data_IF_720517531019
#
_entry.id   IF_720517531019
#
_cell.length_a   1.000
_cell.length_b   1.000
_cell.length_c   1.000
_cell.angle_alpha   90.00
_cell.angle_beta   90.00
_cell.angle_gamma   90.00
#
_symmetry.space_group_name_H-M   'P 1'
#
loop_
_entity.id
_entity.type
_entity.pdbx_description
1 polymer ?
#
# COMPACT_ATOMS: atom_id res chain seq x y z
N UNK A 1 -8.98 7.61 11.02
CA UNK A 1 -8.13 6.33 10.33
C UNK A 1 -7.84 5.07 10.47
N UNK A 2 -7.97 4.38 9.73
CA UNK A 2 -8.05 2.92 10.19
C UNK A 2 -6.92 1.88 9.73
N UNK A 3 -6.48 1.21 10.71
CA UNK A 3 -5.14 0.63 9.97
C UNK A 3 -5.32 -0.69 10.63
N UNK A 4 -5.20 -1.86 9.98
CA UNK A 4 -5.20 -3.25 10.34
C UNK A 4 -3.76 -3.84 10.72
N UNK A 5 -4.07 -4.74 12.00
CA UNK A 5 -3.04 -5.48 12.45
C UNK A 5 -1.70 -5.26 12.04
N UNK A 6 -1.79 -6.22 10.34
CA UNK A 6 -0.44 -6.43 9.37
C UNK A 6 -0.02 -5.34 9.69
N UNK A 7 -0.66 -4.10 8.92
CA UNK A 7 -0.07 -2.55 8.92
C UNK A 7 0.22 -1.99 9.82
N UNK A 8 -0.09 -1.98 11.36
CA UNK A 8 0.54 -2.14 12.71
C UNK A 8 1.90 -2.81 12.91
N UNK A 9 1.60 -3.92 12.82
CA UNK A 9 3.51 -4.79 12.76
C UNK A 9 4.41 -4.34 11.80
N UNK A 10 3.59 -4.07 10.40
CA UNK A 10 4.92 -3.66 9.35
C UNK A 10 5.15 -2.02 9.51
N UNK A 11 4.71 -1.53 10.14
CA UNK A 11 5.03 -0.20 10.67
C UNK A 11 6.20 -0.28 12.18
N UNK A 12 5.64 -0.99 12.69
CA UNK A 12 6.04 -1.27 13.98
C UNK A 12 5.73 -0.39 15.15
N UNK A 13 4.55 0.33 14.80
CA UNK A 13 4.09 1.49 15.53
C UNK A 13 2.62 0.87 15.96
N UNK A 14 1.59 1.10 16.92
CA UNK A 14 0.16 0.93 17.17
C UNK A 14 -0.22 2.37 16.26
N UNK A 15 -1.35 1.85 15.44
CA UNK A 15 -2.44 2.82 15.03
C UNK A 15 -2.14 4.53 15.29
N UNK A 16 -2.41 4.68 16.93
CA UNK A 16 -2.28 6.15 17.72
C UNK A 16 -0.92 6.70 17.63
N UNK A 17 -0.28 5.89 16.96
CA UNK A 17 1.39 6.48 16.46
C UNK A 17 1.27 7.30 15.24
N UNK A 18 0.51 6.23 14.46
CA UNK A 18 0.48 6.66 13.06
C UNK A 18 -0.14 7.45 12.38
N UNK A 19 -1.15 7.99 13.22
CA UNK A 19 -1.78 9.29 13.30
C UNK A 19 -1.28 10.82 13.40
N UNK A 20 -1.54 11.35 11.80
CA UNK A 20 -0.72 12.53 11.47
C UNK A 20 0.72 12.38 11.00
N UNK A 21 1.37 11.23 10.95
CA UNK A 21 1.76 11.02 10.01
C UNK A 21 2.06 10.40 8.64
N UNK A 22 3.07 11.05 7.90
CA UNK A 22 3.06 10.59 6.30
C UNK A 22 3.49 9.75 6.25
N UNK A 23 3.03 8.72 5.05
CA UNK A 23 3.77 7.62 4.53
C UNK A 23 5.25 7.23 5.12
N UNK A 24 6.05 8.08 4.59
CA UNK A 24 7.11 8.10 4.73
C UNK A 24 8.07 8.15 6.13
N UNK A 25 7.37 8.89 7.05
CA UNK A 25 6.96 8.55 8.69
C UNK A 25 7.04 7.20 9.39
N UNK A 26 5.79 6.49 8.76
CA UNK A 26 5.27 5.43 9.25
C UNK A 26 6.27 4.49 8.57
N UNK A 27 6.48 4.27 7.73
CA UNK A 27 7.41 3.33 7.07
C UNK A 27 8.73 3.80 6.18
N UNK A 28 9.54 4.21 7.11
CA UNK A 28 10.94 4.80 6.32
C UNK A 28 12.02 4.03 5.51
N UNK A 29 11.71 2.80 6.04
CA UNK A 29 12.47 2.04 5.58
C UNK A 29 11.81 0.49 4.60
N UNK A 30 10.65 1.33 4.07
CA UNK A 30 9.95 0.51 3.31
C UNK A 30 10.59 1.44 1.67
N UNK A 31 10.60 0.68 0.96
CA UNK A 31 11.22 1.27 -0.55
C UNK A 31 9.87 1.09 -1.54
N UNK A 32 9.67 2.10 -2.44
CA UNK A 32 8.14 2.25 -2.93
C UNK A 32 7.32 2.84 -2.43
N UNK A 33 7.46 3.41 -1.25
CA UNK A 33 6.70 4.29 -0.47
C UNK A 33 6.25 5.49 -0.94
N UNK A 34 7.11 6.09 -2.01
CA UNK A 34 7.02 7.32 -2.66
C UNK A 34 6.24 6.83 -4.17
N UNK A 35 6.14 6.24 -4.73
CA UNK A 35 5.46 5.49 -5.92
C UNK A 35 3.89 5.60 -5.08
N UNK A 36 3.15 4.84 -3.74
CA UNK A 36 2.60 4.59 -3.18
C UNK A 36 2.29 6.07 -2.80
N UNK A 37 2.81 7.13 -2.08
CA UNK A 37 2.23 8.52 -2.20
C UNK A 37 1.86 8.92 -3.20
N UNK A 38 2.23 9.15 -4.44
CA UNK A 38 2.13 9.58 -5.60
C UNK A 38 0.70 9.34 -5.83
N UNK A 39 0.68 7.47 -5.77
CA UNK A 39 -0.58 7.08 -6.32
C UNK A 39 -1.89 7.54 -5.42
N UNK A 40 -1.75 7.91 -4.45
CA UNK A 40 -2.62 8.56 -3.38
C UNK A 40 -3.26 10.17 -3.88
N UNK A 41 -1.94 10.71 -3.77
CA UNK A 41 -1.76 12.25 -4.68
C UNK A 41 -3.12 11.78 -5.89
N UNK A 42 -2.78 11.13 -6.96
CA UNK A 42 -3.60 10.70 -7.87
C UNK A 42 -4.86 10.95 -8.06
N UNK A 43 -5.04 9.79 -6.89
CA UNK A 43 -6.69 9.28 -6.30
C UNK A 43 -7.41 10.87 -5.55
N UNK A 44 -7.19 11.16 -5.18
CA UNK A 44 -6.86 12.18 -4.43
C UNK A 44 -7.26 13.56 -5.81
N UNK A 45 -6.28 13.43 -6.31
CA UNK A 45 -6.64 14.53 -7.64
C UNK A 45 -7.87 14.29 -8.36
N UNK A 46 -8.01 13.03 -9.07
CA UNK A 46 -9.09 12.58 -9.75
C UNK A 46 -10.04 11.87 -9.50
N UNK A 47 -10.66 11.37 -8.04
CA UNK A 47 -11.44 10.63 -7.79
C UNK A 47 -11.70 9.35 -8.15
N UNK A 48 -10.60 8.74 -8.75
CA UNK A 48 -10.23 7.28 -9.40
C UNK A 48 -9.80 6.51 -8.67
N UNK A 49 -10.24 5.07 -8.41
CA UNK A 49 -9.49 4.25 -8.22
C UNK A 49 -8.23 3.88 -8.49
N UNK A 50 -7.11 3.77 -8.07
CA UNK A 50 -5.43 3.12 -8.69
C UNK A 50 -5.68 1.63 -8.00
N UNK A 51 -5.20 0.95 -9.30
CA UNK A 51 -4.63 -0.54 -8.57
C UNK A 51 -2.87 -1.03 -9.24
N UNK A 52 -2.30 -1.04 -9.01
CA UNK A 52 -1.07 -1.23 -9.11
C UNK A 52 -0.36 -2.68 -8.60
N UNK A 53 0.74 -2.81 -9.20
CA UNK A 53 1.64 -3.91 -8.66
C UNK A 53 3.23 -3.29 -8.42
N UNK A 54 3.83 -3.26 -7.45
CA UNK A 54 4.69 -2.57 -6.82
C UNK A 54 5.90 -3.72 -6.67
N UNK A 55 7.10 -3.51 -6.21
CA UNK A 55 7.76 -4.19 -4.90
C UNK A 55 8.51 -3.14 -4.13
N UNK A 56 7.75 -3.61 -3.10
CA UNK A 56 8.10 -3.04 -1.80
C UNK A 56 9.47 -3.54 -1.34
N UNK A 57 10.73 -3.06 -0.97
CA UNK A 57 11.75 -3.72 -0.41
C UNK A 57 10.99 -3.29 1.27
N UNK A 58 11.35 -4.06 2.04
CA UNK A 58 11.05 -4.19 3.20
C UNK A 58 12.41 -4.82 4.18
N UNK A 59 12.94 -4.16 5.19
CA UNK A 59 14.36 -4.30 5.80
C UNK A 59 15.02 -5.94 6.20
N UNK A 60 13.81 -6.99 6.30
CA UNK A 60 14.27 -8.04 6.52
C UNK A 60 13.95 -9.25 5.34
N UNK A 61 13.26 -8.65 3.83
CA UNK A 61 12.95 -9.60 3.29
C UNK A 61 14.22 -10.48 2.32
N UNK A 62 14.87 -11.25 2.20
CA UNK A 62 16.03 -11.83 1.58
C UNK A 62 15.33 -11.75 0.04
N UNK A 63 14.40 -11.42 -0.41
CA UNK A 63 14.01 -11.31 -2.23
C UNK A 63 12.88 -9.91 -1.76
N UNK A 64 12.76 -8.99 -2.33
CA UNK A 64 11.87 -7.86 -2.43
C UNK A 64 10.38 -8.51 -2.57
N UNK A 65 9.19 -8.35 -1.82
CA UNK A 65 7.86 -9.14 -2.06
C UNK A 65 7.31 -8.40 -2.80
N UNK A 66 6.51 -9.01 -4.20
CA UNK A 66 5.87 -8.21 -5.12
C UNK A 66 4.03 -7.67 -4.29
N UNK A 67 3.78 -6.30 -4.57
CA UNK A 67 2.73 -6.16 -3.71
C UNK A 67 1.63 -5.26 -4.34
N UNK A 68 0.48 -6.12 -4.54
CA UNK A 68 -0.56 -5.71 -5.38
C UNK A 68 -1.26 -4.38 -3.98
N UNK A 69 -0.91 -2.85 -4.84
CA UNK A 69 -1.86 -1.74 -3.86
C UNK A 69 -2.77 -1.31 -5.09
N UNK A 70 -4.09 -1.58 -3.42
CA UNK A 70 -5.39 -0.60 -4.48
C UNK A 70 -5.76 0.36 -3.11
N UNK A 71 -5.57 1.48 -4.09
CA UNK A 71 -6.30 2.83 -3.48
C UNK A 71 -7.56 3.52 -3.64
N UNK A 72 -8.65 2.89 -3.04
CA UNK A 72 -9.94 3.64 -3.02
C UNK A 72 -10.51 4.69 -2.65
N UNK A 73 -10.53 5.89 -2.88
CA UNK A 73 -11.15 7.21 -2.60
C UNK A 73 -12.18 6.69 -1.92
N UNK A 74 -12.42 7.40 -0.52
CA UNK A 74 -13.69 7.66 -0.16
C UNK A 74 -14.37 8.93 0.20
N UNK A 75 -15.34 8.89 -0.05
CA UNK A 75 -16.27 10.35 -0.33
C UNK A 75 -17.21 10.44 0.83
N UNK A 76 -17.77 11.79 1.06
CA UNK A 76 -18.53 11.88 1.77
C UNK A 76 -19.75 12.23 1.04
N UNK A 77 -21.06 12.60 1.68
CA UNK A 77 -22.65 13.20 0.84
C UNK A 77 -22.56 13.78 -0.11
N UNK A 78 -21.37 14.57 -0.35
CA UNK A 78 -21.59 16.00 -1.21
C UNK A 78 -20.47 15.00 -2.18
N UNK A 79 -19.84 13.91 -2.60
CA UNK A 79 -19.34 13.43 -3.33
C UNK A 79 -17.75 13.97 -3.24
N UNK A 80 -17.36 14.40 -2.24
CA UNK A 80 -15.86 15.08 -1.87
C UNK A 80 -15.20 13.85 -1.74
N UNK A 81 -14.08 13.52 -2.01
CA UNK A 81 -12.41 12.58 -1.73
C UNK A 81 -12.48 13.48 -0.45
N UNK A 82 -12.72 12.71 0.83
CA UNK A 82 -12.51 12.98 1.89
C UNK A 82 -10.61 11.94 2.68
N UNK A 83 -11.05 11.00 1.86
CA UNK A 83 -9.95 9.90 2.45
C UNK A 83 -9.54 8.96 1.61
N UNK A 84 -8.28 8.15 1.45
CA UNK A 84 -8.28 6.92 0.35
C UNK A 84 -8.41 5.46 1.39
N UNK A 85 -8.95 4.72 1.29
CA UNK A 85 -8.75 3.53 1.48
C UNK A 85 -7.06 2.79 0.89
N UNK A 86 -5.99 2.47 1.27
CA UNK A 86 -5.22 1.54 0.87
C UNK A 86 -5.03 0.16 1.45
N UNK A 87 -5.21 -0.54 0.34
CA UNK A 87 -4.73 -2.14 0.89
C UNK A 87 -3.79 -2.63 -0.12
N UNK A 88 -2.25 -2.74 0.70
CA UNK A 88 -1.50 -3.65 0.18
C UNK A 88 -1.64 -5.27 0.48
N UNK A 89 -1.49 -5.96 -0.90
CA UNK A 89 -1.66 -7.97 -0.55
C UNK A 89 0.06 -8.39 -1.02
N UNK A 90 0.39 -8.65 -0.47
CA UNK A 90 1.49 -9.52 -1.09
C UNK A 90 1.04 -10.77 -1.78
N UNK A 91 1.33 -10.36 -3.24
CA UNK A 91 0.87 -11.57 -4.31
C UNK A 91 2.49 -12.38 -4.55
N UNK A 92 3.86 -12.27 -3.87
CA UNK A 92 4.72 -12.63 -3.88
C UNK A 92 4.67 -14.16 -4.39
N UNK A 93 4.03 -15.44 -3.45
CA UNK A 93 3.70 -16.32 -3.71
C UNK A 93 2.71 -16.76 -5.11
N UNK A 94 1.76 -15.84 -5.38
CA UNK A 94 1.06 -16.10 -6.60
C UNK A 94 1.93 -15.88 -7.75
N UNK A 95 3.02 -14.69 -7.84
CA UNK A 95 3.64 -14.27 -9.19
C UNK A 95 4.48 -15.87 -9.35
N UNK A 96 5.02 -16.58 -8.11
CA UNK A 96 5.81 -17.42 -8.11
C UNK A 96 5.01 -18.73 -8.69
N UNK A 97 4.09 -19.09 -8.20
CA UNK A 97 3.22 -19.62 -9.30
C UNK A 97 2.88 -19.97 -10.39
N UNK A 98 2.42 -18.88 -10.96
CA UNK A 98 2.20 -17.91 -11.95
C UNK A 98 3.27 -18.99 -13.33
N UNK A 99 4.89 -18.09 -12.83
CA UNK A 99 6.28 -18.58 -12.82
C UNK A 99 6.46 -20.31 -13.53
N UNK A 100 5.96 -20.81 -12.01
CA UNK A 100 6.37 -22.49 -12.57
C UNK A 100 5.17 -22.96 -13.62
N UNK A 101 4.05 -22.80 -13.76
CA UNK A 101 2.85 -22.83 -14.78
C UNK A 101 3.12 -22.34 -16.27
N UNK A 102 3.69 -21.25 -16.31
CA UNK A 102 4.15 -20.31 -17.36
C UNK A 102 5.60 -21.66 -17.94
N UNK A 103 6.14 -22.26 -17.40
CA UNK A 103 7.39 -22.80 -17.77
C UNK A 103 7.32 -24.56 -18.28
N UNK A 104 5.98 -24.76 -18.20
CA UNK A 104 5.53 -26.31 -19.10
C UNK A 104 4.57 -26.05 -20.55
#
# INVERSE_FOLDING_TARGET
>A
MYCNRITEEAAGAALEDLYGKTLMEAFPEFGGVHTVHDSIKEVVKTGSAVRTEIIIHTPHAQTPPYYQVSLVPERDSTDRVVSVLGIGRDISALKETERQLSTL
#
